data_IF_551755116476
#
_entry.id   IF_551755116476
#
_cell.length_a   1.000
_cell.length_b   1.000
_cell.length_c   1.000
_cell.angle_alpha   90.00
_cell.angle_beta   90.00
_cell.angle_gamma   90.00
#
_symmetry.space_group_name_H-M   'P 1'
#
loop_
_entity.id
_entity.type
_entity.pdbx_description
1 polymer ?
#
# COMPACT_ATOMS: atom_id res chain seq x y z
N UNK A 1 -4.52 -8.02 -18.59
CA UNK A 1 -3.46 -8.33 -18.11
C UNK A 1 -2.96 -7.44 -17.14
N UNK A 2 -2.32 -7.78 -16.16
CA UNK A 2 -1.44 -6.54 -14.99
C UNK A 2 -0.30 -5.99 -15.84
N UNK A 3 0.12 -4.98 -16.11
CA UNK A 3 0.73 -3.80 -16.67
C UNK A 3 1.71 -3.39 -15.84
N UNK A 4 1.19 -2.58 -14.74
CA UNK A 4 2.56 -2.70 -14.14
C UNK A 4 2.22 -2.13 -12.38
N UNK A 5 3.05 -2.63 -11.33
CA UNK A 5 2.43 -2.31 -10.01
C UNK A 5 3.04 -1.94 -9.17
N UNK A 6 2.65 -0.97 -8.36
CA UNK A 6 3.05 -0.08 -7.66
C UNK A 6 2.71 -0.69 -5.80
N UNK A 7 3.84 -0.27 -5.15
CA UNK A 7 3.58 -0.88 -3.72
C UNK A 7 4.22 0.12 -3.11
N UNK A 8 3.75 0.78 -2.08
CA UNK A 8 3.94 1.55 -1.00
C UNK A 8 3.39 1.86 0.23
N UNK A 9 4.48 1.15 1.25
CA UNK A 9 4.75 1.29 2.42
C UNK A 9 4.18 0.18 3.32
N UNK A 10 3.97 -1.12 2.11
CA UNK A 10 3.41 -2.55 2.64
C UNK A 10 4.68 -3.34 2.99
N UNK A 11 4.64 -4.07 4.00
CA UNK A 11 5.56 -4.86 4.93
C UNK A 11 7.07 -4.18 4.73
N UNK A 12 8.24 -5.10 3.94
CA UNK A 12 9.47 -5.03 2.94
C UNK A 12 9.79 -3.95 2.46
N UNK A 13 8.17 -3.32 1.65
CA UNK A 13 8.13 -2.37 0.49
C UNK A 13 8.39 -1.15 1.21
N UNK A 14 9.37 -0.53 1.02
CA UNK A 14 8.61 1.38 1.34
C UNK A 14 8.27 1.61 0.12
N UNK A 15 9.03 1.42 -1.09
CA UNK A 15 8.31 1.53 -2.54
C UNK A 15 8.84 0.85 -3.49
N UNK A 16 8.65 0.35 -3.84
CA UNK A 16 8.55 -1.04 -5.28
C UNK A 16 7.58 -0.20 -6.56
N UNK A 17 7.63 -0.51 -7.73
CA UNK A 17 7.87 -0.57 -8.87
C UNK A 17 7.69 -1.39 -9.64
N UNK A 18 7.24 -2.50 -10.55
CA UNK A 18 7.69 -3.32 -11.25
C UNK A 18 6.58 -3.43 -12.48
N UNK A 19 7.23 -3.81 -13.84
CA UNK A 19 6.78 -4.00 -14.71
C UNK A 19 6.80 -5.35 -15.03
N UNK A 20 5.66 -5.88 -15.32
CA UNK A 20 5.40 -7.39 -15.46
C UNK A 20 6.06 -7.58 -17.12
N UNK A 21 6.74 -8.70 -17.17
CA UNK A 21 6.22 -9.27 -19.07
C UNK A 21 5.27 -9.72 -19.08
N UNK A 22 4.60 -9.48 -20.40
CA UNK A 22 3.52 -10.15 -20.91
C UNK A 22 3.34 -11.26 -20.93
N UNK A 23 3.83 -11.95 -21.08
CA UNK A 23 3.80 -13.71 -21.43
C UNK A 23 4.06 -14.74 -20.06
N UNK A 24 5.74 -14.55 -19.68
CA UNK A 24 5.76 -15.09 -18.67
C UNK A 24 7.11 -14.42 -17.32
N UNK A 25 6.72 -14.75 -15.95
CA UNK A 25 7.18 -13.53 -15.38
C UNK A 25 7.32 -15.24 -14.03
N UNK A 26 8.63 -15.13 -13.51
CA UNK A 26 9.55 -15.58 -12.94
C UNK A 26 10.24 -14.88 -12.05
N UNK A 27 9.52 -15.30 -10.76
CA UNK A 27 10.16 -14.24 -9.57
C UNK A 27 11.02 -15.72 -8.69
N UNK A 28 12.68 -15.39 -8.21
CA UNK A 28 12.94 -15.92 -7.49
C UNK A 28 13.82 -15.11 -6.83
N UNK A 29 14.28 -15.45 -5.78
CA UNK A 29 14.90 -14.95 -4.37
C UNK A 29 15.05 -15.92 -3.19
N UNK A 30 15.92 -15.96 -2.49
CA UNK A 30 15.74 -16.62 -1.06
C UNK A 30 14.77 -16.41 -0.38
N UNK A 31 13.79 -16.89 0.70
CA UNK A 31 13.50 -16.64 1.84
C UNK A 31 13.34 -15.40 1.83
N UNK A 32 12.29 -14.91 2.94
CA UNK A 32 12.19 -13.38 2.70
C UNK A 32 12.57 -12.36 1.77
N UNK A 33 12.69 -12.67 0.95
CA UNK A 33 13.53 -11.90 -0.29
C UNK A 33 11.79 -10.64 -0.78
N UNK A 34 10.60 -10.90 0.03
CA UNK A 34 9.81 -10.49 -0.51
C UNK A 34 8.73 -11.04 -1.21
N UNK A 35 9.11 -12.02 -2.00
CA UNK A 35 8.23 -13.04 -3.24
C UNK A 35 6.62 -13.18 -2.39
N UNK A 36 6.56 -13.34 -1.53
CA UNK A 36 5.23 -14.01 -0.71
C UNK A 36 4.59 -12.53 -0.31
N UNK A 37 5.31 -11.65 0.07
CA UNK A 37 4.79 -9.89 0.11
C UNK A 37 4.50 -9.74 -1.07
N UNK A 38 4.33 -9.92 -2.35
CA UNK A 38 4.61 -9.13 -3.59
C UNK A 38 3.35 -9.73 -3.93
N UNK A 39 3.34 -11.37 -3.61
CA UNK A 39 1.93 -11.84 -4.13
C UNK A 39 0.87 -11.55 -3.15
N UNK A 40 1.07 -11.86 -1.75
CA UNK A 40 0.14 -11.26 -0.69
C UNK A 40 -0.62 -9.87 -1.24
N UNK A 41 0.07 -8.83 -1.61
CA UNK A 41 -0.10 -7.48 -1.89
C UNK A 41 -0.81 -7.38 -3.23
N UNK A 42 -0.88 -8.35 -4.19
CA UNK A 42 -1.70 -8.31 -5.81
C UNK A 42 -3.09 -9.16 -5.05
N UNK A 43 -2.97 -9.96 -4.54
CA UNK A 43 -4.48 -10.93 -3.83
C UNK A 43 -5.10 -9.66 -3.15
N UNK A 44 -4.22 -9.10 -2.31
CA UNK A 44 -5.18 -8.28 -1.24
C UNK A 44 -5.79 -7.04 -1.88
N UNK A 45 -4.97 -6.64 -3.48
CA UNK A 45 -5.54 -5.20 -4.08
C UNK A 45 -6.59 -5.60 -4.99
N UNK A 46 -6.66 -7.42 -5.27
CA UNK A 46 -8.01 -7.39 -6.17
C UNK A 46 -8.79 -8.19 -5.58
N UNK A 47 -8.56 -8.61 -4.25
CA UNK A 47 -9.59 -9.65 -3.25
C UNK A 47 -10.46 -8.38 -1.93
N UNK A 48 -9.41 -7.61 -1.82
CA UNK A 48 -9.48 -6.79 -0.24
C UNK A 48 -9.34 -8.08 0.49
N UNK A 49 -9.20 -9.31 0.57
CA UNK A 49 -8.63 -10.12 1.66
C UNK A 49 -7.25 -10.79 1.58
N UNK A 50 -7.10 -11.39 2.99
CA UNK A 50 -5.55 -11.84 2.89
C UNK A 50 -6.13 -13.13 4.25
N UNK A 51 -5.91 -13.84 3.74
CA UNK A 51 -6.02 -15.23 4.52
C UNK A 51 -7.79 -15.91 4.74
N UNK A 52 -8.41 -15.28 3.61
CA UNK A 52 -9.94 -15.78 3.50
C UNK A 52 -10.81 -14.47 4.42
N UNK A 53 -10.02 -13.62 5.08
CA UNK A 53 -10.28 -12.80 5.91
C UNK A 53 -10.57 -11.03 5.12
N UNK A 54 -11.19 -10.52 5.67
CA UNK A 54 -11.46 -8.99 5.10
C UNK A 54 -9.56 -8.38 5.19
N UNK A 55 -9.34 -7.29 4.45
CA UNK A 55 -8.35 -6.51 4.37
C UNK A 55 -8.91 -6.03 5.96
N UNK A 56 -9.97 -4.85 6.63
CA UNK A 56 -10.01 -4.34 7.71
C UNK A 56 -9.85 -5.09 8.93
N UNK A 57 -10.30 -6.28 8.65
CA UNK A 57 -10.14 -7.42 9.60
C UNK A 57 -8.74 -7.79 10.48
N UNK A 58 -8.38 -7.88 9.48
CA UNK A 58 -6.46 -8.51 9.18
C UNK A 58 -5.58 -7.19 9.42
N UNK A 59 -6.36 -6.06 9.41
CA UNK A 59 -5.31 -4.73 9.44
C UNK A 59 -4.76 -4.57 10.93
N UNK A 60 -3.43 -4.94 10.56
CA UNK A 60 -2.57 -4.95 12.24
C UNK A 60 -0.93 -3.60 11.84
N UNK A 61 -0.68 -3.23 12.91
CA UNK A 61 0.49 -2.03 12.83
C UNK A 61 1.63 -2.60 12.09
N UNK A 62 1.80 -3.99 11.68
CA UNK A 62 3.05 -4.44 10.97
C UNK A 62 2.54 -4.88 9.80
N UNK A 63 1.63 -4.45 8.80
CA UNK A 63 1.67 -4.24 7.50
C UNK A 63 1.96 -2.99 7.24
N UNK A 64 2.61 -1.72 8.11
CA UNK A 64 3.28 -0.86 7.67
C UNK A 64 4.78 -0.99 7.72
N UNK A 65 5.46 -0.45 6.39
CA UNK A 65 6.65 -0.23 6.57
C UNK A 65 7.72 -0.04 7.49
N UNK A 66 8.49 -0.92 8.03
CA UNK A 66 8.94 -0.39 8.92
C UNK A 66 10.22 1.02 9.40
N UNK A 67 10.31 1.10 7.91
CA UNK A 67 11.35 2.47 7.57
C UNK A 67 10.41 3.44 7.73
N UNK A 68 9.17 3.64 7.09
CA UNK A 68 8.50 4.72 7.21
C UNK A 68 7.71 5.13 8.32
N UNK A 69 7.27 4.12 9.23
CA UNK A 69 7.15 4.11 10.78
C UNK A 69 8.70 4.77 11.54
N UNK A 70 9.68 4.51 11.39
CA UNK A 70 10.74 4.90 11.72
C UNK A 70 10.66 6.27 11.83
N UNK A 71 10.70 6.88 10.26
CA UNK A 71 11.35 8.38 10.11
C UNK A 71 9.72 9.00 10.04
N UNK A 72 8.70 8.20 10.03
CA UNK A 72 7.33 9.16 10.76
C UNK A 72 7.68 9.39 12.26
N UNK A 73 8.08 8.46 13.19
CA UNK A 73 8.48 8.63 14.67
C UNK A 73 9.29 9.84 15.05
N UNK A 74 10.75 9.94 14.29
CA UNK A 74 11.85 10.45 14.20
C UNK A 74 11.32 12.08 14.04
N UNK A 75 10.31 12.08 12.80
CA UNK A 75 9.73 13.42 12.29
C UNK A 75 9.48 14.19 13.10
N UNK A 76 8.58 13.48 13.51
CA UNK A 76 7.16 13.70 14.67
C UNK A 76 7.82 13.82 16.25
N UNK A 77 9.52 13.48 16.45
CA UNK A 77 9.62 13.86 17.56
C UNK A 77 10.60 15.07 17.83
N UNK A 78 10.85 15.11 16.61
CA UNK A 78 11.96 16.47 16.21
C UNK A 78 10.55 17.92 16.11
N UNK A 79 9.40 17.81 16.56
CA UNK A 79 7.74 18.75 16.04
C UNK A 79 8.10 19.29 15.29
N UNK A 80 8.31 18.52 14.24
CA UNK A 80 8.23 18.73 12.10
C UNK A 80 6.86 18.66 11.96
N UNK A 81 6.08 19.14 11.28
CA UNK A 81 4.86 18.50 10.56
C UNK A 81 4.59 17.45 9.81
N UNK A 82 4.42 16.38 10.08
CA UNK A 82 5.02 15.22 9.31
C UNK A 82 3.22 14.67 8.72
N UNK A 83 3.28 13.90 7.52
CA UNK A 83 2.24 12.96 7.06
C UNK A 83 2.11 11.47 7.95
N UNK A 84 1.07 11.19 8.23
CA UNK A 84 0.32 9.95 8.58
C UNK A 84 0.86 8.90 7.81
N UNK A 85 1.97 7.32 8.16
CA UNK A 85 1.72 6.41 7.07
C UNK A 85 1.04 6.54 6.85
N UNK A 86 1.47 5.82 4.99
CA UNK A 86 -0.16 5.09 4.40
C UNK A 86 0.54 3.98 3.58
N UNK A 87 -0.60 3.03 3.69
CA UNK A 87 -0.23 1.62 2.18
C UNK A 87 -0.79 1.98 1.11
N UNK A 88 -0.14 2.12 -0.29
CA UNK A 88 -1.18 2.19 -1.06
C UNK A 88 -0.69 0.85 -1.92
N UNK A 89 -1.29 0.25 -2.96
CA UNK A 89 -1.00 -0.93 -3.58
C UNK A 89 -1.83 -0.52 -4.94
N UNK A 90 -0.89 -0.73 -6.12
CA UNK A 90 -1.70 0.30 -7.22
C UNK A 90 -1.37 -0.97 -8.06
N UNK A 91 -2.50 -1.88 -9.04
CA UNK A 91 -2.16 -2.19 -10.24
C UNK A 91 -2.84 -1.33 -11.47
N UNK A 92 -1.96 -1.48 -12.24
CA UNK A 92 -2.10 -1.23 -13.55
C UNK A 92 -2.39 -1.92 -15.03
N UNK A 93 -3.76 -2.22 -15.27
CA UNK A 93 -4.21 -2.84 -15.75
C UNK A 93 -3.74 -2.50 -17.54
N UNK A 94 -3.89 -3.39 -18.40
CA UNK A 94 -4.43 -3.51 -19.80
C UNK A 94 -5.28 -2.40 -20.66
N UNK A 95 -5.12 -1.64 -20.89
CA UNK A 95 -6.02 -0.63 -21.86
C UNK A 95 -6.77 -1.72 -22.76
N UNK A 96 -8.18 -1.91 -21.97
CA UNK A 96 -9.08 -2.79 -22.93
C UNK A 96 -10.52 -2.51 -22.90
N UNK A 97 -11.13 -2.34 -24.15
CA UNK A 97 -12.54 -2.04 -23.80
C UNK A 97 -13.43 -2.74 -22.38
N UNK A 98 -13.19 -3.68 -22.28
CA UNK A 98 -14.07 -4.40 -21.41
C UNK A 98 -13.61 -3.64 -19.97
N UNK A 99 -12.63 -3.10 -19.36
CA UNK A 99 -11.62 -2.55 -18.68
C UNK A 99 -11.90 -1.53 -17.95
N UNK A 100 -12.47 -0.50 -19.07
CA UNK A 100 -12.80 0.99 -18.99
C UNK A 100 -13.64 1.56 -17.94
N UNK A 101 -14.51 0.47 -17.58
CA UNK A 101 -14.93 0.78 -16.30
C UNK A 101 -14.12 1.06 -15.08
N UNK A 102 -13.00 0.50 -15.07
CA UNK A 102 -11.91 0.56 -14.06
C UNK A 102 -11.15 1.71 -14.42
N UNK A 103 -11.43 2.34 -15.18
CA UNK A 103 -11.03 3.86 -15.93
C UNK A 103 -11.44 4.69 -14.64
N UNK A 104 -11.01 5.96 -14.38
CA UNK A 104 -11.62 7.16 -13.73
C UNK A 104 -11.01 7.39 -12.52
N UNK A 105 -10.46 6.33 -11.92
CA UNK A 105 -10.33 6.50 -10.61
C UNK A 105 -8.90 7.03 -10.77
N UNK A 106 -7.86 8.08 -9.66
CA UNK A 106 -7.01 8.46 -9.93
C UNK A 106 -5.77 8.09 -9.18
N UNK A 107 -4.55 7.86 -9.99
CA UNK A 107 -3.60 6.92 -9.91
C UNK A 107 -2.04 7.91 -9.66
N UNK A 108 -1.12 7.09 -9.13
CA UNK A 108 0.00 7.83 -8.78
C UNK A 108 0.57 8.23 -10.25
N UNK A 109 0.15 8.14 -11.22
CA UNK A 109 1.11 8.47 -12.59
C UNK A 109 0.00 9.50 -13.74
N UNK A 110 -0.78 9.83 -12.81
CA UNK A 110 -1.82 10.65 -13.62
C UNK A 110 -0.65 11.98 -13.23
N UNK A 111 -0.92 13.03 -14.83
CA UNK A 111 -1.60 12.95 -15.73
C UNK A 111 -0.73 12.16 -16.52
N UNK A 112 0.07 11.61 -16.35
CA UNK A 112 1.00 10.75 -17.85
C UNK A 112 0.56 9.36 -17.89
N UNK A 113 -0.24 8.68 -16.74
CA UNK A 113 -0.56 7.46 -17.59
C UNK A 113 -2.69 6.99 -17.12
N UNK A 114 -3.38 7.31 -17.99
CA UNK A 114 -4.85 7.36 -17.37
C UNK A 114 -4.85 6.10 -18.25
N UNK A 115 -5.14 4.92 -17.44
CA UNK A 115 -5.10 3.40 -17.77
C UNK A 115 -6.49 2.56 -16.99
N UNK A 116 -6.61 1.77 -17.18
CA UNK A 116 -7.92 0.94 -15.83
C UNK A 116 -6.61 0.18 -15.29
N UNK A 117 -7.13 0.29 -13.62
CA UNK A 117 -6.42 -0.29 -12.61
C UNK A 117 -7.55 -0.47 -11.23
N UNK A 118 -6.55 -0.73 -10.45
CA UNK A 118 -7.21 -0.90 -8.97
C UNK A 118 -6.17 -0.79 -8.31
N UNK A 119 -7.04 -0.17 -7.23
CA UNK A 119 -6.24 0.62 -5.93
C UNK A 119 -6.53 -0.44 -4.96
N UNK A 120 -5.53 -0.40 -3.49
CA UNK A 120 -5.95 -0.39 -2.42
C UNK A 120 -5.21 0.81 -1.57
N UNK A 121 -5.86 0.81 -0.63
CA UNK A 121 -4.77 2.16 0.22
C UNK A 121 -5.86 2.10 2.12
N UNK A 122 -4.78 2.47 2.79
CA UNK A 122 -4.60 2.16 3.76
C UNK A 122 -4.52 4.11 4.57
N UNK A 123 -5.55 4.36 5.00
CA UNK A 123 -5.10 5.93 5.31
C UNK A 123 -5.33 5.95 6.61
N UNK A 124 -5.62 7.37 7.41
CA UNK A 124 -5.41 7.47 8.59
C UNK A 124 -7.33 7.76 8.47
N UNK A 125 -8.33 7.84 9.60
CA UNK A 125 -9.75 8.03 9.32
C UNK A 125 -9.87 9.22 9.79
N UNK A 126 -10.53 10.24 8.65
CA UNK A 126 -10.47 11.42 9.13
C UNK A 126 -11.54 11.37 10.38
N UNK A 127 -12.20 11.39 10.73
CA UNK A 127 -13.22 10.24 12.55
C UNK A 127 -12.36 10.47 13.46
N UNK A 128 -11.52 10.38 13.44
CA UNK A 128 -10.34 9.78 14.56
C UNK A 128 -8.78 10.89 14.71
N UNK A 129 -9.74 12.01 13.95
CA UNK A 129 -7.98 13.10 14.16
C UNK A 129 -7.97 13.58 15.27
N UNK A 130 -8.34 13.72 15.99
CA UNK A 130 -8.26 14.11 17.69
C UNK A 130 -7.82 12.96 18.61
N UNK A 131 -7.92 11.67 18.50
CA UNK A 131 -7.35 10.82 18.66
C UNK A 131 -5.64 10.11 18.47
N UNK A 132 -6.13 10.46 16.88
CA UNK A 132 -4.54 9.89 16.29
C UNK A 132 -3.34 11.32 16.63
N UNK A 133 -4.23 12.59 16.96
CA UNK A 133 -3.48 13.60 17.55
C UNK A 133 -2.97 13.81 18.93
N UNK A 134 -3.93 12.98 20.10
CA UNK A 134 -3.50 13.10 21.03
C UNK A 134 -2.49 11.63 21.45
N UNK A 135 -2.61 10.61 20.43
CA UNK A 135 -1.83 9.42 20.21
C UNK A 135 -0.15 9.63 20.30
N UNK A 136 -0.30 10.54 19.00
CA UNK A 136 0.97 10.99 18.55
C UNK A 136 1.71 11.93 19.09
N UNK A 137 0.82 12.58 20.63
CA UNK A 137 1.81 13.32 22.14
C UNK A 137 2.64 12.23 22.42
N UNK A 138 2.40 11.02 22.82
CA UNK A 138 2.73 10.09 23.26
C UNK A 138 4.13 9.18 22.59
N UNK A 139 4.81 8.37 23.21
CA UNK A 139 5.65 7.71 22.62
C UNK A 139 5.84 6.59 22.02
N UNK A 140 4.78 5.73 21.21
CA UNK A 140 4.36 4.39 21.36
C UNK A 140 4.69 4.23 20.12
N UNK A 141 5.66 3.33 19.58
CA UNK A 141 6.44 2.94 18.83
C UNK A 141 5.65 2.55 17.56
N UNK A 142 4.02 1.71 17.86
CA UNK A 142 3.08 0.87 17.34
C UNK A 142 2.63 2.01 16.28
N UNK A 143 1.61 1.74 15.62
CA UNK A 143 0.61 2.91 14.73
C UNK A 143 -0.87 2.16 15.59
N UNK A 144 -1.83 3.13 15.90
CA UNK A 144 -3.29 2.91 16.05
C UNK A 144 -3.94 2.00 15.02
N UNK A 145 -4.49 1.10 14.80
CA UNK A 145 -4.97 0.46 13.92
C UNK A 145 -6.04 -0.51 14.35
N UNK A 146 -7.28 -0.08 14.46
CA UNK A 146 -8.79 -0.53 14.10
C UNK A 146 -9.45 -0.79 12.76
#
# INVERSE_FOLDING_TARGET
MITKIKIHGYRIYKDLTLEPNPKLNLIVGANESGKSTLMEAIGLALTGRINGRTASEELNPYWFNSELIEEFVRQRTSGNPVAWPVIRIELFLENRDELQKLCGAINTDLPTNACPGISMTVLPDPAYSEDLDEWAKNASPLLPVE
#
